data_IF_535685994019
#
_entry.id   IF_535685994019
#
_cell.length_a   1.000
_cell.length_b   1.000
_cell.length_c   1.000
_cell.angle_alpha   90.00
_cell.angle_beta   90.00
_cell.angle_gamma   90.00
#
_symmetry.space_group_name_H-M   'P 1'
#
loop_
_entity.id
_entity.type
_entity.pdbx_description
1 polymer ?
#
# COMPACT_ATOMS: atom_id res chain seq x y z
N UNK A 1 52.09 45.59 18.71
CA UNK A 1 50.54 45.27 18.61
C UNK A 1 50.69 44.02 17.53
N UNK A 2 51.52 43.25 17.35
CA UNK A 2 50.77 42.48 16.16
C UNK A 2 50.67 40.98 16.72
N UNK A 3 51.55 40.81 17.57
CA UNK A 3 50.96 39.65 18.52
C UNK A 3 49.63 39.30 19.47
N UNK A 4 49.27 40.41 19.26
CA UNK A 4 47.30 40.16 19.71
C UNK A 4 46.52 40.22 18.84
N UNK A 5 46.59 40.25 17.64
CA UNK A 5 45.85 39.93 16.14
C UNK A 5 45.53 38.29 16.14
N UNK A 6 47.01 37.74 16.24
CA UNK A 6 47.63 36.13 15.51
C UNK A 6 46.69 35.56 16.49
N UNK A 7 46.52 35.70 18.26
CA UNK A 7 45.64 34.79 19.67
C UNK A 7 44.72 34.94 18.69
N UNK A 8 43.84 36.13 18.35
CA UNK A 8 42.52 36.11 18.10
C UNK A 8 41.76 35.66 17.11
N UNK A 9 42.36 35.74 16.03
CA UNK A 9 42.52 35.22 14.54
C UNK A 9 42.34 33.45 14.23
N UNK A 10 43.42 33.06 15.53
CA UNK A 10 43.63 31.60 16.17
C UNK A 10 42.22 31.37 17.02
N UNK A 11 41.59 32.01 18.12
CA UNK A 11 40.62 31.70 18.68
C UNK A 11 39.42 31.70 18.44
N UNK A 12 39.13 32.56 17.42
CA UNK A 12 38.13 32.44 15.99
C UNK A 12 38.04 30.94 15.13
N UNK A 13 39.14 30.80 14.85
CA UNK A 13 39.11 29.44 14.20
C UNK A 13 38.61 28.24 15.05
N UNK A 14 39.05 28.12 15.92
CA UNK A 14 38.84 27.15 16.62
C UNK A 14 37.86 27.19 17.40
N UNK A 15 36.85 28.60 17.81
CA UNK A 15 35.74 28.60 17.91
C UNK A 15 34.40 28.56 16.71
N UNK A 16 34.89 28.46 15.66
CA UNK A 16 34.65 28.07 14.61
C UNK A 16 34.45 26.44 13.90
N UNK A 17 35.43 25.97 14.47
CA UNK A 17 35.67 24.80 14.02
C UNK A 17 34.64 24.06 15.51
N UNK A 18 34.93 24.29 16.11
CA UNK A 18 34.16 23.86 17.53
C UNK A 18 32.24 23.99 16.93
N UNK A 19 32.36 24.67 16.72
CA UNK A 19 30.81 25.03 16.57
C UNK A 19 30.11 24.17 15.43
N UNK A 20 31.11 24.35 14.15
CA UNK A 20 30.97 23.28 13.02
C UNK A 20 30.63 21.73 13.20
N UNK A 21 31.30 21.42 14.07
CA UNK A 21 31.25 20.09 15.33
C UNK A 21 29.81 19.84 15.86
N UNK A 22 28.97 20.82 16.35
CA UNK A 22 27.65 20.89 17.26
C UNK A 22 26.67 21.17 15.96
N UNK A 23 26.62 20.96 15.26
CA UNK A 23 25.79 20.74 13.57
C UNK A 23 25.00 19.36 13.11
N UNK A 24 25.53 18.50 14.04
CA UNK A 24 25.20 16.96 13.67
C UNK A 24 23.82 16.65 13.53
N UNK A 25 22.71 17.38 12.59
CA UNK A 25 21.60 16.72 12.76
C UNK A 25 21.49 15.46 12.80
N UNK A 26 21.20 14.40 13.71
CA UNK A 26 21.27 13.02 13.65
C UNK A 26 19.74 12.67 12.81
N UNK A 27 20.22 12.22 11.74
CA UNK A 27 18.81 12.09 10.28
C UNK A 27 18.38 10.22 10.69
N UNK A 28 17.13 9.84 10.65
CA UNK A 28 16.58 8.39 10.72
C UNK A 28 16.47 8.34 9.50
N UNK A 29 17.28 7.15 8.88
CA UNK A 29 16.17 6.49 7.65
C UNK A 29 15.79 5.21 7.63
N UNK A 30 14.80 4.65 7.52
CA UNK A 30 14.17 3.50 7.41
C UNK A 30 13.63 3.03 6.04
N UNK A 31 14.37 1.95 5.64
CA UNK A 31 13.23 1.50 4.35
C UNK A 31 13.04 0.37 4.84
N UNK A 32 11.74 0.19 4.80
CA UNK A 32 10.57 -1.09 4.66
C UNK A 32 10.64 -1.88 4.04
N UNK A 33 10.90 -3.19 3.64
CA UNK A 33 10.71 -4.01 2.70
C UNK A 33 10.03 -5.15 3.61
N UNK A 34 8.98 -5.85 2.94
CA UNK A 34 7.64 -6.84 3.22
C UNK A 34 7.48 -7.66 1.69
N UNK A 35 7.50 -9.08 2.58
CA UNK A 35 6.59 -9.67 1.64
C UNK A 35 4.73 -10.18 2.61
N UNK A 36 4.02 -9.76 2.24
CA UNK A 36 3.06 -10.54 2.79
C UNK A 36 2.10 -11.89 1.77
N UNK A 37 1.81 -12.19 2.69
CA UNK A 37 0.78 -13.60 2.43
C UNK A 37 -0.24 -13.24 1.72
N UNK A 38 -0.82 -14.08 0.75
CA UNK A 38 -1.68 -14.14 -0.50
C UNK A 38 -3.17 -14.64 0.70
N UNK A 39 -4.27 -13.62 0.79
CA UNK A 39 -5.50 -13.73 1.82
C UNK A 39 -5.87 -15.17 0.54
N UNK A 40 -6.57 -16.61 1.29
CA UNK A 40 -7.41 -17.45 0.41
C UNK A 40 -8.79 -17.19 0.93
N UNK A 41 -9.66 -17.81 -0.51
CA UNK A 41 -10.46 -17.89 -0.91
C UNK A 41 -11.32 -17.36 -2.19
N UNK A 42 -12.09 -17.32 -2.14
CA UNK A 42 -12.85 -17.22 -3.54
C UNK A 42 -12.28 -15.93 -4.52
N UNK A 43 -11.87 -16.47 -5.68
CA UNK A 43 -11.60 -14.98 -6.46
C UNK A 43 -13.52 -14.21 -7.29
N UNK A 44 -13.03 -13.40 -6.91
CA UNK A 44 -14.37 -12.78 -7.57
C UNK A 44 -13.95 -12.32 -9.60
N UNK A 45 -14.66 -12.89 -10.27
CA UNK A 45 -14.74 -13.45 -11.73
C UNK A 45 -14.89 -11.91 -12.52
N UNK A 46 -13.47 -10.99 -12.16
CA UNK A 46 -13.23 -10.19 -13.14
C UNK A 46 -12.08 -9.80 -13.48
N UNK A 47 -11.43 -9.25 -14.61
CA UNK A 47 -10.10 -9.36 -15.06
C UNK A 47 -9.90 -7.46 -14.75
N UNK A 48 -9.18 -7.23 -13.59
CA UNK A 48 -8.85 -5.67 -12.91
C UNK A 48 -7.48 -5.35 -13.15
N UNK A 49 -7.15 -4.33 -13.78
CA UNK A 49 -6.44 -3.26 -13.91
C UNK A 49 -5.96 -2.82 -12.06
N UNK A 50 -4.72 -2.76 -11.86
CA UNK A 50 -3.92 -2.24 -10.90
C UNK A 50 -3.28 -1.53 -10.92
N UNK A 51 -3.49 0.11 -11.08
CA UNK A 51 -2.29 1.48 -11.28
C UNK A 51 -2.13 1.63 -9.62
N UNK A 52 -0.86 1.61 -9.71
CA UNK A 52 -0.12 2.14 -8.54
C UNK A 52 0.98 3.14 -8.89
N UNK A 53 0.60 4.49 -8.85
CA UNK A 53 1.10 5.62 -8.77
C UNK A 53 2.43 5.66 -8.28
N UNK A 54 3.50 6.74 -9.40
CA UNK A 54 4.94 7.27 -8.55
C UNK A 54 5.05 7.18 -7.44
N UNK A 55 4.13 7.98 -7.19
CA UNK A 55 3.96 8.59 -5.61
C UNK A 55 3.77 7.57 -4.71
N UNK A 56 2.76 6.53 -4.90
CA UNK A 56 2.53 5.32 -4.11
C UNK A 56 3.81 4.23 -4.09
N UNK A 57 4.32 3.73 -5.21
CA UNK A 57 5.49 3.24 -5.44
C UNK A 57 7.10 3.81 -4.53
N UNK A 58 7.08 4.80 -4.70
CA UNK A 58 8.17 5.72 -4.38
C UNK A 58 7.93 6.35 -2.90
N UNK A 59 6.89 6.13 -2.25
CA UNK A 59 6.50 6.69 -1.53
C UNK A 59 7.38 6.90 -0.36
N UNK A 60 8.05 8.11 0.29
CA UNK A 60 8.29 8.25 1.39
C UNK A 60 7.69 9.26 2.66
N UNK A 61 7.79 8.86 3.74
CA UNK A 61 7.38 9.35 4.50
C UNK A 61 8.20 10.46 5.15
N UNK A 62 8.11 11.92 5.50
CA UNK A 62 9.71 12.41 5.81
C UNK A 62 8.78 13.35 7.19
N UNK A 63 9.40 13.14 8.19
CA UNK A 63 9.24 13.56 9.99
C UNK A 63 10.41 14.52 10.28
N UNK A 64 10.45 16.00 9.84
CA UNK A 64 11.08 16.73 10.57
C UNK A 64 10.48 17.80 11.74
N UNK A 65 10.09 17.72 13.10
CA UNK A 65 9.64 18.94 13.85
C UNK A 65 10.32 19.23 15.02
N UNK A 66 9.78 20.04 15.93
CA UNK A 66 10.41 20.97 17.08
C UNK A 66 10.70 19.67 18.08
N UNK A 67 9.54 18.55 18.15
CA UNK A 67 9.93 18.11 19.02
C UNK A 67 10.78 16.58 18.63
N UNK A 68 11.05 16.12 17.08
CA UNK A 68 11.40 15.06 16.86
C UNK A 68 12.85 15.18 15.68
N UNK A 69 13.56 14.61 16.00
CA UNK A 69 15.16 14.26 15.07
C UNK A 69 14.29 13.88 13.70
N UNK A 70 14.73 14.09 12.75
CA UNK A 70 14.50 13.91 11.14
C UNK A 70 14.52 12.09 11.04
N UNK A 71 13.19 12.15 10.30
CA UNK A 71 12.71 10.56 10.24
C UNK A 71 12.52 10.75 8.66
N UNK A 72 12.95 9.77 7.41
CA UNK A 72 12.90 9.29 6.46
C UNK A 72 12.78 7.47 6.31
N UNK A 73 11.28 7.72 6.20
CA UNK A 73 10.75 6.35 6.49
C UNK A 73 10.21 6.05 4.59
N UNK A 74 10.83 5.13 3.71
CA UNK A 74 10.33 4.45 2.68
C UNK A 74 9.71 3.09 2.53
N UNK A 75 8.43 3.38 2.56
CA UNK A 75 7.69 2.71 2.25
C UNK A 75 6.81 2.13 1.18
N UNK A 76 7.39 2.55 0.02
CA UNK A 76 6.68 2.08 -1.50
C UNK A 76 6.60 1.02 -1.72
N UNK A 77 8.00 0.44 -1.90
CA UNK A 77 8.36 -1.12 -1.99
C UNK A 77 7.42 -2.01 -1.35
N UNK A 78 7.19 -1.64 -0.14
CA UNK A 78 6.30 -2.99 0.70
C UNK A 78 4.88 -2.75 0.39
N UNK A 79 4.77 -1.20 0.47
CA UNK A 79 3.04 -1.04 -0.20
C UNK A 79 2.90 -1.97 -1.84
N UNK A 80 3.50 -1.26 -2.26
CA UNK A 80 3.50 -2.48 -3.17
C UNK A 80 3.50 -3.78 -3.33
N UNK A 81 4.53 -4.09 -3.21
CA UNK A 81 4.33 -5.36 -2.55
C UNK A 81 2.69 -6.08 -2.07
N UNK A 82 2.22 -5.22 -1.11
CA UNK A 82 1.29 -5.60 -0.52
C UNK A 82 -0.03 -5.84 -1.20
N UNK A 83 -0.01 -4.80 -1.86
CA UNK A 83 -1.48 -4.25 -2.34
C UNK A 83 -1.37 -5.43 -4.26
N UNK A 84 -0.28 -5.67 -4.86
CA UNK A 84 -0.09 -6.48 -5.93
C UNK A 84 -0.42 -7.85 -5.20
N UNK A 85 -0.15 -8.25 -4.28
CA UNK A 85 -0.16 -9.92 -3.51
C UNK A 85 -2.05 -9.66 -3.63
N UNK A 86 -2.04 -8.89 -2.37
CA UNK A 86 -3.58 -9.04 -2.04
C UNK A 86 -4.65 -9.21 -3.64
N UNK A 87 -3.99 -8.44 -4.15
CA UNK A 87 -5.52 -7.75 -5.43
C UNK A 87 -5.32 -9.06 -6.20
N UNK A 88 -4.37 -9.36 -6.59
CA UNK A 88 -3.76 -10.29 -7.36
C UNK A 88 -4.79 -11.98 -6.84
N UNK A 89 -4.78 -12.16 -5.76
CA UNK A 89 -5.39 -13.33 -4.77
C UNK A 89 -6.75 -13.25 -4.92
N UNK A 90 -7.54 -11.72 -5.00
CA UNK A 90 -8.59 -11.24 -4.78
C UNK A 90 -9.61 -11.40 -6.60
N UNK A 91 -8.77 -11.06 -7.18
CA UNK A 91 -9.56 -11.34 -8.79
C UNK A 91 -9.09 -12.54 -9.60
N UNK A 92 -10.18 -12.93 -10.47
CA UNK A 92 -9.90 -14.08 -11.48
C UNK A 92 -8.41 -13.94 -12.35
N UNK A 93 -8.15 -12.71 -12.84
CA UNK A 93 -7.47 -12.02 -13.28
C UNK A 93 -6.75 -10.50 -12.64
N UNK A 94 -6.02 -10.02 -12.56
CA UNK A 94 -5.22 -8.73 -12.45
C UNK A 94 -4.26 -8.52 -13.63
N UNK A 95 -4.22 -7.15 -13.69
CA UNK A 95 -3.55 -6.80 -14.82
C UNK A 95 -2.52 -5.66 -14.69
N UNK A 96 -0.87 -5.49 -14.07
CA UNK A 96 -0.46 -4.43 -13.33
C UNK A 96 -0.07 -3.44 -14.44
N UNK A 97 -0.55 -2.07 -14.34
CA UNK A 97 -0.85 -1.00 -15.08
C UNK A 97 0.30 -0.27 -14.71
N UNK A 98 1.32 0.07 -15.78
CA UNK A 98 2.38 1.12 -15.69
C UNK A 98 1.84 2.81 -16.09
N UNK A 99 0.35 2.93 -16.32
CA UNK A 99 -0.10 3.94 -16.42
C UNK A 99 -1.58 4.08 -16.61
N UNK A 100 -2.59 5.07 -16.11
CA UNK A 100 -3.95 5.13 -15.81
C UNK A 100 -3.92 6.80 -16.53
N UNK A 101 -5.19 7.03 -16.92
CA UNK A 101 -6.44 6.20 -17.38
C UNK A 101 -5.79 5.83 -19.18
N UNK A 102 -4.94 5.53 -19.26
CA UNK A 102 -4.66 5.76 -20.59
C UNK A 102 -3.98 4.25 -21.32
N UNK A 103 -4.09 3.61 -22.27
CA UNK A 103 -3.77 2.41 -22.98
C UNK A 103 -4.07 1.52 -21.93
N UNK A 104 -5.34 1.46 -21.85
CA UNK A 104 -5.66 -0.03 -20.75
C UNK A 104 -5.99 -1.17 -22.08
N UNK A 105 -5.96 -2.23 -21.51
CA UNK A 105 -6.18 -3.37 -22.46
C UNK A 105 -7.55 -3.55 -22.53
N UNK A 106 -8.20 -4.32 -23.79
CA UNK A 106 -9.24 -4.24 -23.77
C UNK A 106 -10.48 -4.94 -22.96
N UNK A 107 -9.79 -6.12 -22.19
CA UNK A 107 -10.13 -6.82 -21.77
C UNK A 107 -10.60 -6.44 -20.01
N UNK A 108 -9.89 -5.76 -19.60
CA UNK A 108 -9.71 -5.08 -18.11
C UNK A 108 -11.26 -4.13 -18.16
N UNK A 109 -11.84 -4.93 -17.01
CA UNK A 109 -13.46 -3.91 -16.78
C UNK A 109 -13.49 -3.07 -15.76
N UNK A 110 -12.17 -2.95 -14.77
CA UNK A 110 -12.25 -1.94 -13.66
C UNK A 110 -10.61 -1.94 -13.64
N UNK A 111 -10.35 -1.01 -12.92
CA UNK A 111 -9.38 -0.45 -12.63
C UNK A 111 -9.10 -0.16 -10.83
N UNK A 112 -8.51 -0.42 -9.98
CA UNK A 112 -8.34 -0.09 -9.15
C UNK A 112 -6.79 0.83 -8.88
N UNK A 113 -7.41 1.99 -8.10
CA UNK A 113 -6.11 2.55 -7.79
C UNK A 113 -6.13 2.87 -6.37
N UNK A 114 -5.11 2.73 -5.51
CA UNK A 114 -4.75 2.47 -4.23
C UNK A 114 -4.03 4.31 -3.87
N UNK A 115 -4.49 5.31 -3.19
CA UNK A 115 -3.81 6.15 -2.63
C UNK A 115 -3.15 6.02 -1.24
N UNK A 116 -1.90 6.45 -1.14
CA UNK A 116 -1.97 6.88 0.76
C UNK A 116 -2.14 8.47 1.04
N UNK A 117 -3.29 8.33 2.07
CA UNK A 117 -3.95 9.49 2.47
C UNK A 117 -3.15 10.00 3.67
N UNK A 118 -2.71 9.14 4.35
CA UNK A 118 -1.84 9.77 5.20
C UNK A 118 -0.85 8.38 6.19
N UNK A 119 0.32 8.64 6.76
CA UNK A 119 1.38 7.78 7.47
C UNK A 119 1.33 8.41 8.59
N UNK A 120 1.41 7.68 9.71
CA UNK A 120 1.53 8.57 11.07
C UNK A 120 2.14 7.47 12.20
N UNK A 121 3.03 7.83 12.93
CA UNK A 121 3.85 7.02 13.72
C UNK A 121 3.72 7.75 15.07
N UNK A 122 3.87 6.73 16.52
CA UNK A 122 4.40 7.40 17.64
C UNK A 122 5.65 6.43 17.80
N UNK A 123 6.11 7.13 18.85
CA UNK A 123 7.37 6.81 19.00
C UNK A 123 7.27 6.21 21.17
N UNK A 124 8.44 5.21 21.11
CA UNK A 124 8.15 4.78 22.54
C UNK A 124 8.39 6.16 23.68
N UNK A 125 8.99 6.92 23.40
CA UNK A 125 8.94 8.20 24.33
C UNK A 125 7.75 9.16 24.80
N UNK A 126 6.31 8.86 23.48
CA UNK A 126 5.39 9.46 23.78
C UNK A 126 4.69 8.76 24.47
N UNK A 127 4.34 7.46 23.89
CA UNK A 127 3.70 6.85 24.49
C UNK A 127 3.82 5.63 26.33
N UNK A 128 5.13 6.05 27.02
CA UNK A 128 6.39 5.48 27.72
C UNK A 128 5.61 4.00 27.91
N UNK A 129 5.84 3.94 27.01
CA UNK A 129 5.23 1.99 25.99
C UNK A 129 6.62 1.88 25.40
N UNK A 130 7.79 0.89 25.71
CA UNK A 130 9.03 0.54 24.49
C UNK A 130 8.44 0.01 23.68
N UNK A 131 7.37 0.18 22.37
CA UNK A 131 6.44 0.47 21.50
C UNK A 131 6.72 1.29 20.26
N UNK A 132 7.01 0.87 19.28
CA UNK A 132 6.52 2.28 18.13
C UNK A 132 4.60 1.30 17.49
N UNK A 133 3.84 2.69 17.53
CA UNK A 133 2.68 2.46 16.66
C UNK A 133 2.54 2.88 15.56
N UNK A 134 2.11 2.97 14.76
CA UNK A 134 1.94 3.47 12.91
C UNK A 134 0.62 2.97 12.79
N UNK A 135 0.15 4.30 11.91
CA UNK A 135 -1.81 4.02 11.76
C UNK A 135 -1.05 4.56 9.81
N UNK A 136 -1.83 4.21 8.91
CA UNK A 136 -1.96 4.23 7.66
C UNK A 136 -3.02 4.06 7.27
N UNK A 137 -3.31 5.26 6.29
CA UNK A 137 -5.00 5.24 5.91
C UNK A 137 -4.13 5.23 4.30
N UNK A 138 -5.34 4.26 3.62
CA UNK A 138 -5.59 4.73 1.98
C UNK A 138 -6.98 4.91 1.84
N UNK A 139 -6.83 5.73 0.65
CA UNK A 139 -7.85 6.03 -0.27
C UNK A 139 -7.52 4.84 -1.01
N UNK A 140 -8.94 4.53 -1.35
CA UNK A 140 -9.08 3.18 -2.54
C UNK A 140 -9.81 4.28 -3.59
N UNK A 141 -9.57 3.92 -4.82
CA UNK A 141 -10.61 4.10 -5.48
C UNK A 141 -10.87 3.08 -6.87
N UNK A 142 -12.14 2.70 -7.31
CA UNK A 142 -12.36 1.78 -8.31
C UNK A 142 -13.06 2.84 -9.61
N UNK A 143 -12.49 2.21 -10.90
CA UNK A 143 -12.65 2.96 -12.20
C UNK A 143 -13.42 2.30 -12.88
N UNK A 144 -14.84 2.64 -14.10
CA UNK A 144 -14.25 1.70 -15.25
C UNK A 144 -13.42 1.83 -16.32
N UNK A 145 -13.27 1.05 -17.72
CA UNK A 145 -12.47 1.13 -18.59
C UNK A 145 -12.53 2.69 -19.20
N UNK A 146 -13.56 3.50 -19.08
CA UNK A 146 -13.68 4.61 -19.48
C UNK A 146 -13.46 5.82 -18.79
N UNK A 147 -12.85 5.82 -17.42
CA UNK A 147 -12.73 6.85 -16.59
C UNK A 147 -13.86 7.09 -15.82
N UNK A 148 -15.01 6.59 -15.59
CA UNK A 148 -15.67 6.81 -14.64
C UNK A 148 -15.77 6.49 -13.47
N UNK A 149 -15.83 6.92 -12.16
CA UNK A 149 -16.08 6.69 -11.09
C UNK A 149 -17.16 5.54 -10.46
N UNK A 150 -16.16 3.91 -9.94
CA UNK A 150 -17.35 3.20 -9.66
C UNK A 150 -17.55 2.97 -8.58
N UNK A 151 -16.58 3.40 -7.34
CA UNK A 151 -16.44 2.90 -6.08
C UNK A 151 -15.30 4.11 -5.52
N UNK A 152 -15.53 4.56 -4.26
CA UNK A 152 -14.43 5.31 -3.10
C UNK A 152 -14.92 4.71 -1.89
N UNK A 153 -13.36 3.89 -1.60
CA UNK A 153 -13.50 3.77 0.42
C UNK A 153 -12.13 3.99 0.61
N UNK A 154 -12.64 4.14 2.42
CA UNK A 154 -10.94 3.84 2.42
C UNK A 154 -10.61 3.10 3.30
N UNK A 155 -9.65 2.22 3.65
CA UNK A 155 -8.87 1.34 4.56
C UNK A 155 -8.14 2.22 5.45
N UNK A 156 -8.08 1.71 6.70
CA UNK A 156 -7.06 2.24 8.02
C UNK A 156 -6.62 0.80 8.66
N UNK A 157 -5.24 0.77 8.71
CA UNK A 157 -4.36 -0.42 8.80
C UNK A 157 -3.80 0.01 9.97
N UNK A 158 -3.50 -0.41 11.43
CA UNK A 158 -2.40 -0.33 12.66
C UNK A 158 -1.67 -1.15 12.98
N UNK A 159 -0.34 -0.89 13.43
CA UNK A 159 0.72 -1.80 13.70
C UNK A 159 1.58 -1.44 14.35
N UNK A 160 1.86 -2.56 15.16
CA UNK A 160 2.80 -2.12 16.61
C UNK A 160 3.82 -2.82 16.22
N UNK A 161 5.08 -2.40 17.58
CA UNK A 161 5.97 -3.39 17.25
C UNK A 161 5.90 -4.48 17.92
N UNK A 162 5.99 -5.81 17.12
CA UNK A 162 5.98 -7.21 18.15
C UNK A 162 6.72 -7.41 19.37
N UNK A 163 7.68 -6.81 19.70
CA UNK A 163 8.26 -7.21 21.12
C UNK A 163 8.96 -5.64 21.77
N UNK A 164 9.46 -6.29 22.87
CA UNK A 164 9.66 -4.73 23.47
C UNK A 164 11.59 -4.70 23.65
N UNK A 165 11.62 -6.41 22.61
CA UNK A 165 13.30 -6.25 22.79
C UNK A 165 14.02 -5.21 21.17
N UNK A 166 13.71 -4.02 21.23
CA UNK A 166 14.45 -3.11 20.05
C UNK A 166 15.81 -3.34 19.76
N UNK A 167 16.13 -3.78 18.41
CA UNK A 167 17.43 -4.03 18.01
C UNK A 167 17.85 -2.93 17.58
N UNK A 168 17.49 -1.71 16.98
CA UNK A 168 17.45 -0.47 16.76
C UNK A 168 15.88 0.33 16.84
N UNK A 169 16.60 1.96 16.57
CA UNK A 169 14.56 2.12 16.65
C UNK A 169 13.83 2.02 15.20
N UNK A 170 14.99 2.33 14.20
CA UNK A 170 15.00 1.46 12.60
C UNK A 170 14.43 0.66 12.27
N UNK A 171 14.60 -0.45 12.87
CA UNK A 171 14.13 -1.83 12.55
C UNK A 171 12.92 -2.11 13.38
N UNK A 172 12.73 -1.58 14.48
CA UNK A 172 11.24 -1.71 15.42
C UNK A 172 10.26 -0.89 14.67
N UNK A 173 10.40 0.37 14.13
CA UNK A 173 9.63 1.18 13.32
C UNK A 173 9.08 0.37 12.12
N UNK A 174 10.49 0.05 11.41
CA UNK A 174 9.93 -0.81 10.02
C UNK A 174 8.94 -2.25 10.42
N UNK A 175 9.51 -3.18 11.76
CA UNK A 175 8.62 -3.87 12.24
C UNK A 175 7.08 -3.89 12.45
N UNK A 176 6.95 -2.37 12.58
CA UNK A 176 5.46 -1.80 13.23
C UNK A 176 5.12 -1.88 11.76
N UNK A 177 5.48 -0.77 11.17
CA UNK A 177 4.94 -0.92 9.55
C UNK A 177 4.82 -2.12 8.95
N UNK A 178 5.85 -2.96 8.90
CA UNK A 178 5.03 -4.19 7.92
C UNK A 178 4.01 -5.05 9.11
N UNK A 179 4.03 -5.13 10.26
CA UNK A 179 2.37 -5.31 10.91
C UNK A 179 1.04 -4.40 10.72
N UNK A 180 1.57 -2.91 10.34
CA UNK A 180 0.34 -2.16 9.81
C UNK A 180 0.21 -2.40 8.38
N UNK A 181 0.86 -3.11 7.59
CA UNK A 181 0.78 -3.45 5.97
C UNK A 181 0.08 -4.86 5.89
N UNK A 182 0.25 -5.70 6.48
CA UNK A 182 -0.32 -7.03 7.26
C UNK A 182 -1.48 -6.71 7.25
N UNK A 183 -1.48 -5.85 8.65
CA UNK A 183 -3.35 -5.32 8.75
C UNK A 183 -3.80 -4.65 7.53
N UNK A 184 -3.45 -3.72 6.77
CA UNK A 184 -4.00 -3.29 5.85
C UNK A 184 -4.28 -4.41 4.50
N UNK A 185 -3.91 -5.42 4.02
CA UNK A 185 -3.86 -6.32 3.67
C UNK A 185 -5.02 -7.03 4.00
N UNK A 186 -5.37 -7.57 5.47
CA UNK A 186 -6.52 -8.15 6.05
C UNK A 186 -8.05 -7.20 5.70
N UNK A 187 -7.71 -5.81 6.07
CA UNK A 187 -8.35 -5.00 5.94
C UNK A 187 -9.17 -5.11 4.42
N UNK A 188 -8.37 -4.63 3.78
CA UNK A 188 -8.61 -5.03 1.76
C UNK A 188 -9.25 -6.10 1.88
N UNK A 189 -8.91 -7.33 1.85
CA UNK A 189 -9.65 -8.44 1.83
C UNK A 189 -10.87 -8.78 2.24
N UNK A 190 -10.50 -8.41 3.59
CA UNK A 190 -12.13 -8.56 4.40
C UNK A 190 -12.96 -7.83 4.31
N UNK A 191 -12.82 -6.45 4.36
CA UNK A 191 -13.81 -5.31 3.92
C UNK A 191 -14.01 -4.79 2.65
N UNK A 192 -13.87 -5.61 1.16
CA UNK A 192 -14.35 -5.64 -0.13
C UNK A 192 -15.58 -5.60 -0.09
N UNK A 193 -16.24 -6.70 0.62
CA UNK A 193 -17.22 -7.42 0.62
C UNK A 193 -17.94 -6.21 1.11
N UNK A 194 -18.04 -5.27 1.91
CA UNK A 194 -18.55 -4.18 2.52
C UNK A 194 -18.26 -2.86 1.15
N UNK A 195 -18.12 -3.22 0.36
CA UNK A 195 -17.88 -1.96 -0.71
C UNK A 195 -19.47 -2.22 -1.78
N UNK A 196 -20.78 -1.62 -1.34
CA UNK A 196 -21.83 -1.93 -2.27
C UNK A 196 -21.80 -1.93 -3.75
N UNK A 197 -20.94 -0.76 -4.25
CA UNK A 197 -20.60 -0.92 -6.05
C UNK A 197 -20.28 -2.25 -6.15
N UNK A 198 -19.20 -2.29 -5.66
CA UNK A 198 -18.37 -3.23 -5.93
C UNK A 198 -18.85 -4.51 -6.25
N UNK A 199 -19.68 -4.61 -5.11
CA UNK A 199 -20.79 -6.15 -5.02
C UNK A 199 -21.43 -5.80 -6.04
N UNK A 200 -22.30 -4.88 -6.87
CA UNK A 200 -23.29 -5.02 -7.57
C UNK A 200 -22.33 -5.29 -8.95
N UNK A 201 -21.37 -4.68 -9.01
CA UNK A 201 -20.67 -5.14 -9.90
C UNK A 201 -20.13 -6.70 -10.46
N UNK A 202 -19.92 -6.97 -9.07
CA UNK A 202 -19.35 -8.62 -9.28
C UNK A 202 -20.81 -9.11 -9.58
N UNK A 203 -22.22 -9.12 -8.80
CA UNK A 203 -22.74 -9.75 -9.10
C UNK A 203 -23.86 -9.85 -10.39
N UNK A 204 -24.02 -8.80 -11.16
CA UNK A 204 -23.75 -8.36 -12.31
C UNK A 204 -22.74 -9.27 -13.38
N UNK A 205 -21.75 -9.37 -13.08
CA UNK A 205 -20.84 -9.74 -13.64
C UNK A 205 -20.89 -11.48 -13.94
N UNK A 206 -21.39 -11.82 -12.66
CA UNK A 206 -22.35 -13.36 -12.38
C UNK A 206 -22.96 -13.62 -12.63
N UNK A 207 -23.97 -12.99 -13.17
CA UNK A 207 -25.26 -13.40 -13.51
C UNK A 207 -25.11 -13.25 -15.12
N UNK A 208 -23.89 -12.28 -15.82
CA UNK A 208 -23.70 -12.51 -17.22
C UNK A 208 -23.17 -14.06 -17.48
N UNK A 209 -22.11 -13.83 -16.57
CA UNK A 209 -21.74 -15.32 -16.88
C UNK A 209 -22.97 -16.69 -16.96
N UNK A 210 -23.38 -16.78 -16.07
CA UNK A 210 -24.60 -17.61 -15.72
C UNK A 210 -25.36 -17.49 -17.35
N UNK A 211 -26.04 -16.74 -17.82
CA UNK A 211 -26.95 -16.21 -18.86
C UNK A 211 -26.50 -17.16 -19.89
N UNK A 212 -24.96 -16.97 -20.04
CA UNK A 212 -24.46 -17.51 -21.40
C UNK A 212 -23.90 -18.62 -21.36
N UNK A 213 -23.90 -19.68 -20.22
CA UNK A 213 -24.06 -20.48 -20.03
C UNK A 213 -25.31 -21.66 -19.73
N UNK A 214 -26.53 -20.82 -20.21
CA UNK A 214 -27.50 -21.93 -20.46
C UNK A 214 -27.45 -22.58 -21.79
N UNK A 215 -27.06 -23.94 -21.88
CA UNK A 215 -27.42 -24.55 -23.38
C UNK A 215 -28.58 -24.48 -24.27
N UNK A 216 -28.44 -23.72 -25.46
CA UNK A 216 -30.10 -23.15 -26.44
C UNK A 216 -30.65 -24.45 -26.40
N UNK A 217 -32.07 -24.54 -26.40
CA UNK A 217 -32.64 -25.83 -26.38
C UNK A 217 -33.07 -26.65 -27.84
N UNK A 218 -31.95 -26.27 -28.85
CA UNK A 218 -31.93 -26.71 -30.07
C UNK A 218 -30.76 -28.01 -30.04
N UNK A 219 -29.82 -28.28 -28.90
CA UNK A 219 -29.35 -29.45 -28.78
C UNK A 219 -30.00 -30.39 -28.03
N UNK A 220 -31.11 -30.36 -27.49
CA UNK A 220 -31.56 -31.56 -27.21
C UNK A 220 -32.97 -32.51 -28.22
N UNK A 221 -32.81 -31.87 -28.94
CA UNK A 221 -33.69 -32.40 -30.30
C UNK A 221 -33.06 -33.54 -31.36
N UNK A 222 -31.91 -34.12 -30.76
CA UNK A 222 -31.29 -34.44 -31.82
C UNK A 222 -30.56 -36.29 -31.01
N UNK A 223 -31.34 -36.13 -29.89
CA UNK A 223 -31.38 -37.79 -29.29
C UNK A 223 -32.95 -38.36 -28.95
N UNK A 224 -33.38 -38.79 -29.90
CA UNK A 224 -34.41 -39.77 -29.83
C UNK A 224 -34.98 -40.08 -31.23
N UNK A 225 -33.85 -40.61 -31.76
CA UNK A 225 -34.60 -41.48 -33.31
C UNK A 225 -33.22 -42.80 -33.43
N UNK A 226 -33.48 -43.81 -32.46
CA UNK A 226 -32.87 -45.46 -32.90
C UNK A 226 -33.55 -46.00 -32.97
N UNK A 227 -34.50 -46.56 -33.92
CA UNK A 227 -34.96 -47.69 -34.35
C UNK A 227 -34.09 -49.15 -33.74
N UNK A 228 -35.35 -49.91 -32.96
CA UNK A 228 -35.60 -51.23 -32.39
C UNK A 228 -34.44 -52.46 -33.62
N UNK A 229 -33.66 -52.84 -33.74
CA UNK A 229 -33.30 -54.45 -34.17
C UNK A 229 -32.89 -55.39 -32.99
#
# INVERSE_FOLDING_TARGET
>A
MANRQKGFLSAMRVALASAALLLGACSHTVKVDGEFPQPVGPQHPLTVGVYLSEDFREFTHHEDSEDRDEWNISTGRAQENLFQTVLSSMFSETVPLGQYPANLPSDVELVIVPEIRELQFTMPRETRVNIFEVWIKYDMHAYAPNGDSVASWVITAYGKTPTAFLKSREAALAQAINVALRDAGATLYTGFARVPEMQALIDEKRRAISLEQIPSPTDTASATDAPVE
#
